data_IF_267689144807
#
_entry.id   IF_267689144807
#
_cell.length_a   1.000
_cell.length_b   1.000
_cell.length_c   1.000
_cell.angle_alpha   90.00
_cell.angle_beta   90.00
_cell.angle_gamma   90.00
#
_symmetry.space_group_name_H-M   'P 1'
#
loop_
_entity.id
_entity.type
_entity.pdbx_description
1 polymer ?
#
# COMPACT_ATOMS: atom_id res chain seq x y z
N UNK A 1 3.34 -26.27 17.09
CA UNK A 1 2.06 -25.15 16.45
C UNK A 1 1.76 -25.32 17.18
N UNK A 2 1.39 -24.17 17.85
CA UNK A 2 -0.10 -23.56 18.42
C UNK A 2 -0.80 -23.96 17.41
N UNK A 3 -2.47 -24.12 18.07
CA UNK A 3 -3.14 -24.47 17.35
C UNK A 3 -4.04 -22.97 17.29
N UNK A 4 -4.83 -22.75 15.84
CA UNK A 4 -5.18 -21.59 15.78
C UNK A 4 -6.27 -20.88 16.93
N UNK A 5 -6.65 -21.60 17.52
CA UNK A 5 -7.78 -21.09 18.20
C UNK A 5 -6.79 -20.57 19.92
N UNK A 6 -5.68 -20.88 20.16
CA UNK A 6 -4.87 -20.84 21.16
C UNK A 6 -4.51 -19.26 20.56
N UNK A 7 -4.41 -18.89 19.48
CA UNK A 7 -3.68 -17.75 19.12
C UNK A 7 -4.82 -16.88 18.94
N UNK A 8 -5.90 -17.01 18.19
CA UNK A 8 -6.95 -16.21 18.69
C UNK A 8 -7.66 -15.44 19.89
N UNK A 9 -7.31 -16.24 20.85
CA UNK A 9 -7.69 -16.10 22.75
C UNK A 9 -6.62 -15.34 22.66
N UNK A 10 -5.12 -15.38 22.73
CA UNK A 10 -3.99 -14.79 23.02
C UNK A 10 -4.49 -13.39 22.64
N UNK A 11 -4.77 -12.98 20.88
CA UNK A 11 -4.68 -12.04 20.61
C UNK A 11 -5.74 -11.39 20.94
N UNK A 12 -7.45 -12.23 21.29
CA UNK A 12 -8.24 -11.03 22.17
C UNK A 12 -8.04 -10.30 23.19
N UNK A 13 -7.07 -11.16 24.21
CA UNK A 13 -6.68 -10.68 25.74
C UNK A 13 -5.90 -9.58 25.48
N UNK A 14 -5.09 -9.79 24.24
CA UNK A 14 -4.05 -8.74 23.79
C UNK A 14 -4.69 -7.15 24.02
N UNK A 15 -6.03 -7.64 22.67
CA UNK A 15 -6.63 -6.39 22.79
C UNK A 15 -7.42 -5.34 23.66
N UNK A 16 -7.96 -6.40 24.92
CA UNK A 16 -8.55 -6.04 25.40
C UNK A 16 -7.63 -5.31 26.74
N UNK A 17 -6.44 -5.62 26.45
CA UNK A 17 -5.46 -5.12 27.55
C UNK A 17 -5.19 -3.64 26.98
N UNK A 18 -5.28 -3.80 25.92
CA UNK A 18 -4.61 -2.06 24.95
C UNK A 18 -5.93 -1.15 25.21
N UNK A 19 -7.38 -1.87 25.25
CA UNK A 19 -8.24 -1.03 25.43
C UNK A 19 -8.13 -0.72 26.91
N UNK A 20 -8.04 -1.48 27.61
CA UNK A 20 -8.05 -0.82 29.06
C UNK A 20 -6.88 0.13 29.47
N UNK A 21 -5.86 0.17 28.66
CA UNK A 21 -4.89 0.81 28.59
C UNK A 21 -4.72 2.05 28.37
N UNK A 22 -5.86 2.17 27.04
CA UNK A 22 -5.89 3.67 26.30
C UNK A 22 -7.41 4.36 27.37
N UNK A 23 -7.96 3.65 27.55
CA UNK A 23 -9.32 4.30 28.49
C UNK A 23 -8.73 5.12 30.14
N UNK A 24 -7.15 4.31 30.23
CA UNK A 24 -6.73 5.59 31.61
C UNK A 24 -5.94 6.88 30.82
N UNK A 25 -5.96 7.05 29.72
CA UNK A 25 -5.00 8.62 29.40
C UNK A 25 -5.69 9.05 28.45
N UNK A 26 -6.98 9.82 28.97
CA UNK A 26 -8.16 10.84 28.80
C UNK A 26 -7.69 11.86 29.33
N UNK A 27 -6.26 12.16 29.59
CA UNK A 27 -5.95 13.50 30.09
C UNK A 27 -6.14 14.33 29.03
N UNK A 28 -7.52 15.32 29.43
CA UNK A 28 -8.47 16.05 28.47
C UNK A 28 -7.94 17.40 29.36
N UNK A 29 -6.67 18.26 28.74
CA UNK A 29 -5.78 19.14 29.10
C UNK A 29 -6.81 20.24 27.71
N UNK A 30 -7.67 20.68 28.52
CA UNK A 30 -8.12 22.31 28.06
C UNK A 30 -7.15 23.23 27.46
N UNK A 31 -7.27 22.73 25.85
CA UNK A 31 -6.31 23.98 25.58
C UNK A 31 -7.07 25.61 25.42
N UNK A 32 -5.87 26.60 25.69
CA UNK A 32 -6.65 27.68 25.94
C UNK A 32 -7.44 28.51 24.70
N UNK A 33 -8.47 28.99 24.86
CA UNK A 33 -9.46 29.87 23.86
C UNK A 33 -8.12 30.54 22.66
N UNK A 34 -8.02 29.66 21.68
CA UNK A 34 -7.37 30.94 20.32
C UNK A 34 -8.03 31.97 20.05
N UNK A 35 -7.52 33.26 20.30
CA UNK A 35 -7.76 34.56 19.80
C UNK A 35 -8.71 34.52 18.73
N UNK A 36 -9.93 34.77 18.60
CA UNK A 36 -10.53 34.50 17.58
C UNK A 36 -10.23 35.88 16.76
N UNK A 37 -9.45 35.94 15.38
CA UNK A 37 -9.11 37.35 14.69
C UNK A 37 -10.14 37.67 13.74
N UNK A 38 -11.05 38.67 14.08
CA UNK A 38 -12.17 39.36 13.28
C UNK A 38 -11.94 40.08 12.57
N UNK A 39 -11.11 39.38 11.02
CA UNK A 39 -11.03 40.41 9.94
C UNK A 39 -12.14 41.32 9.64
N UNK A 40 -12.05 42.47 10.08
CA UNK A 40 -13.06 43.67 9.27
C UNK A 40 -12.72 43.72 8.06
N UNK A 41 -13.59 43.80 6.89
CA UNK A 41 -13.14 44.47 5.66
C UNK A 41 -13.93 45.32 6.50
N UNK A 42 -13.05 46.52 6.02
CA UNK A 42 -13.57 48.29 6.50
C UNK A 42 -14.15 48.60 4.77
N UNK A 43 -15.45 48.61 4.31
CA UNK A 43 -15.86 49.37 3.50
C UNK A 43 -15.76 50.73 3.83
N UNK A 44 -15.12 51.69 3.12
CA UNK A 44 -14.69 52.98 3.03
C UNK A 44 -16.23 53.69 2.76
N UNK A 45 -16.67 54.34 4.26
CA UNK A 45 -18.49 54.68 4.45
C UNK A 45 -18.12 56.24 3.50
N UNK A 46 -17.23 56.40 3.37
CA UNK A 46 -16.97 58.16 2.73
C UNK A 46 -17.06 58.17 1.12
N UNK A 47 -18.43 58.47 0.96
CA UNK A 47 -18.60 58.18 -0.28
C UNK A 47 -18.68 59.55 -1.07
N UNK A 48 -18.13 60.97 -0.80
CA UNK A 48 -17.83 61.92 -0.99
C UNK A 48 -16.66 62.33 -1.71
N UNK A 49 -15.39 62.03 -1.18
CA UNK A 49 -14.31 61.91 -1.60
C UNK A 49 -13.18 60.95 -1.93
N UNK A 50 -13.77 59.83 -1.91
CA UNK A 50 -13.26 57.98 -2.18
C UNK A 50 -14.14 57.61 -3.38
N UNK A 51 -14.46 58.17 -4.54
CA UNK A 51 -15.29 57.31 -5.53
C UNK A 51 -14.25 57.02 -6.35
N UNK A 52 -13.35 56.85 -6.17
CA UNK A 52 -12.13 56.25 -7.17
C UNK A 52 -11.07 54.99 -6.89
N UNK A 53 -11.39 54.71 -6.17
CA UNK A 53 -11.05 53.25 -6.31
C UNK A 53 -11.91 51.85 -5.65
N UNK A 54 -13.21 52.48 -5.81
CA UNK A 54 -14.49 50.86 -6.11
C UNK A 54 -14.71 50.51 -7.19
N UNK A 55 -13.49 49.39 -8.04
CA UNK A 55 -13.50 48.57 -8.26
C UNK A 55 -14.29 47.82 -8.35
N UNK A 56 -15.47 47.58 -9.17
CA UNK A 56 -16.23 46.47 -9.49
C UNK A 56 -15.62 45.14 -8.97
N UNK A 57 -16.03 44.36 -7.97
CA UNK A 57 -15.35 43.33 -8.07
C UNK A 57 -15.68 42.32 -8.96
N UNK A 58 -14.25 41.89 -9.07
CA UNK A 58 -14.29 40.94 -10.44
C UNK A 58 -15.03 39.32 -10.45
N UNK A 59 -15.92 39.21 -11.53
CA UNK A 59 -16.86 38.40 -10.89
C UNK A 59 -16.25 36.87 -11.82
N UNK A 60 -15.98 36.17 -10.69
CA UNK A 60 -15.24 34.78 -11.68
C UNK A 60 -15.85 34.43 -12.74
N UNK A 61 -15.06 33.73 -14.00
CA UNK A 61 -15.56 32.87 -15.30
C UNK A 61 -16.59 31.99 -14.75
N UNK A 62 -17.78 31.67 -15.32
CA UNK A 62 -18.26 30.64 -15.01
C UNK A 62 -17.68 29.42 -15.38
N UNK A 63 -16.68 28.94 -14.42
CA UNK A 63 -16.16 27.21 -14.59
C UNK A 63 -17.66 26.44 -14.95
N UNK A 64 -17.81 26.12 -16.89
CA UNK A 64 -18.45 25.14 -17.52
C UNK A 64 -17.84 23.96 -16.83
N UNK A 65 -18.57 23.69 -15.99
CA UNK A 65 -17.58 21.82 -15.85
C UNK A 65 -17.47 20.97 -16.88
N UNK A 66 -16.20 20.11 -17.24
CA UNK A 66 -15.71 19.72 -18.72
C UNK A 66 -16.77 18.50 -18.44
N UNK A 67 -17.66 18.61 -19.79
CA UNK A 67 -18.65 17.36 -20.45
C UNK A 67 -17.86 16.60 -20.34
N UNK A 68 -17.58 15.61 -19.74
CA UNK A 68 -16.54 13.97 -20.06
C UNK A 68 -17.55 13.32 -21.49
N UNK A 69 -17.71 13.26 -22.23
CA UNK A 69 -17.99 12.75 -23.32
C UNK A 69 -17.59 11.76 -23.57
N UNK A 70 -16.49 11.11 -23.52
CA UNK A 70 -15.77 9.92 -23.82
C UNK A 70 -15.97 9.88 -21.99
N UNK A 71 -16.64 8.31 -21.66
CA UNK A 71 -16.50 7.33 -20.38
C UNK A 71 -15.29 7.02 -20.65
N UNK A 72 -14.03 7.02 -20.07
CA UNK A 72 -12.88 6.05 -19.77
C UNK A 72 -13.42 4.70 -20.26
N UNK A 73 -12.38 4.12 -21.38
CA UNK A 73 -13.16 2.73 -21.60
C UNK A 73 -12.38 2.13 -19.88
N UNK A 74 -12.98 0.75 -19.66
CA UNK A 74 -12.43 0.35 -18.14
C UNK A 74 -11.20 -0.29 -18.66
N UNK A 75 -10.27 0.32 -18.39
CA UNK A 75 -8.62 -0.36 -18.64
C UNK A 75 -8.63 -0.95 -17.54
N UNK A 76 -8.66 -1.80 -17.43
CA UNK A 76 -8.14 -2.78 -16.47
C UNK A 76 -7.67 -2.39 -15.04
N UNK A 77 -8.64 -2.09 -14.58
CA UNK A 77 -8.90 -1.97 -12.68
C UNK A 77 -8.03 -2.79 -12.18
N UNK A 78 -8.37 -4.15 -12.82
CA UNK A 78 -7.70 -5.30 -12.04
C UNK A 78 -6.40 -5.78 -11.52
N UNK A 79 -5.63 -5.31 -12.61
CA UNK A 79 -4.29 -5.47 -12.11
C UNK A 79 -3.60 -4.21 -11.56
N UNK A 80 -4.43 -3.32 -10.98
CA UNK A 80 -3.69 -2.44 -9.49
C UNK A 80 -3.96 -2.40 -9.06
N UNK A 81 -5.02 -3.32 -8.22
CA UNK A 81 -5.27 -4.14 -7.30
C UNK A 81 -4.67 -5.26 -6.69
N UNK A 82 -3.72 -5.60 -7.97
CA UNK A 82 -2.83 -6.93 -6.89
C UNK A 82 -1.74 -6.21 -6.60
N UNK A 83 -1.08 -5.47 -6.53
CA UNK A 83 0.05 -4.41 -5.94
C UNK A 83 0.00 -3.45 -5.01
N UNK A 84 -1.61 -3.37 -4.51
CA UNK A 84 -2.01 -2.81 -2.69
C UNK A 84 -1.23 -3.68 -1.70
N UNK A 85 -0.85 -4.89 -1.57
CA UNK A 85 0.31 -5.57 -0.40
C UNK A 85 1.25 -5.04 -0.42
N UNK A 86 1.92 -4.46 0.25
CA UNK A 86 3.01 -4.92 0.90
C UNK A 86 3.95 -6.12 0.90
N UNK A 87 4.51 -6.34 -0.03
CA UNK A 87 5.21 -7.46 -1.10
C UNK A 87 6.10 -7.75 0.37
N UNK A 88 6.16 -8.90 1.26
CA UNK A 88 6.93 -9.70 1.66
C UNK A 88 8.44 -9.43 1.28
N UNK A 89 8.66 -8.60 2.73
CA UNK A 89 10.33 -8.24 2.80
C UNK A 89 11.39 -8.75 1.91
N UNK A 90 11.45 -10.41 2.23
CA UNK A 90 12.66 -11.12 1.10
C UNK A 90 11.86 -11.66 -0.52
N UNK A 91 10.86 -10.68 -0.90
CA UNK A 91 10.00 -10.89 -2.40
C UNK A 91 11.68 -10.79 -2.98
N UNK A 92 12.61 -9.85 -2.95
CA UNK A 92 13.27 -9.63 -4.12
C UNK A 92 14.55 -10.38 -4.26
N UNK A 93 14.98 -11.12 -2.24
CA UNK A 93 16.08 -12.36 -2.56
C UNK A 93 15.00 -13.28 -3.59
N UNK A 94 14.02 -13.52 -2.91
CA UNK A 94 13.46 -14.54 -4.26
C UNK A 94 13.56 -14.63 -5.64
N UNK A 95 13.41 -13.54 -5.90
CA UNK A 95 13.43 -12.89 -7.57
C UNK A 95 14.69 -13.12 -8.17
N UNK A 96 15.67 -12.94 -7.39
CA UNK A 96 17.01 -12.50 -8.03
C UNK A 96 18.09 -13.98 -7.61
N UNK A 97 17.70 -14.75 -6.82
CA UNK A 97 18.10 -16.03 -6.90
C UNK A 97 17.48 -17.02 -7.54
N UNK A 98 16.09 -16.82 -7.78
CA UNK A 98 15.51 -17.69 -8.68
C UNK A 98 16.00 -18.00 -9.75
N UNK A 99 16.69 -17.59 -10.96
CA UNK A 99 17.61 -17.58 -11.75
C UNK A 99 18.46 -18.57 -11.60
N UNK A 100 19.28 -18.30 -11.01
CA UNK A 100 20.76 -19.39 -10.18
C UNK A 100 19.95 -21.08 -10.13
N UNK A 101 19.13 -21.01 -8.90
CA UNK A 101 18.33 -21.82 -8.03
C UNK A 101 17.79 -22.64 -9.54
N UNK A 102 17.32 -22.43 -10.52
CA UNK A 102 16.66 -22.66 -11.95
C UNK A 102 17.75 -23.24 -12.71
N UNK A 103 19.14 -22.52 -12.81
CA UNK A 103 20.07 -23.42 -13.72
C UNK A 103 20.99 -24.30 -12.63
N UNK A 104 20.37 -24.29 -11.56
CA UNK A 104 21.35 -24.92 -10.53
C UNK A 104 20.42 -26.35 -10.88
N UNK A 105 19.23 -26.42 -10.48
CA UNK A 105 17.98 -27.26 -10.74
C UNK A 105 18.35 -28.35 -11.88
N UNK A 106 18.31 -27.48 -13.04
CA UNK A 106 18.70 -28.29 -15.12
C UNK A 106 20.06 -28.85 -14.27
N UNK A 107 20.85 -28.37 -13.70
CA UNK A 107 22.36 -29.40 -13.89
C UNK A 107 21.85 -30.49 -13.16
N UNK A 108 21.82 -30.26 -11.78
CA UNK A 108 21.25 -31.41 -10.65
C UNK A 108 20.48 -32.59 -11.69
N UNK A 109 19.38 -32.02 -12.24
CA UNK A 109 18.51 -33.50 -13.12
C UNK A 109 19.24 -33.59 -14.46
N UNK A 110 20.13 -33.05 -14.73
CA UNK A 110 21.12 -34.14 -15.56
C UNK A 110 22.04 -34.82 -15.04
N UNK A 111 22.63 -34.63 -14.02
CA UNK A 111 23.61 -35.59 -13.39
C UNK A 111 23.02 -36.39 -12.73
N UNK A 112 21.76 -36.51 -12.28
CA UNK A 112 20.75 -37.90 -11.99
C UNK A 112 20.80 -38.28 -13.06
N UNK A 113 20.29 -38.06 -14.32
CA UNK A 113 19.69 -38.96 -14.69
C UNK A 113 21.13 -39.70 -15.87
N UNK A 114 22.38 -38.86 -15.78
CA UNK A 114 23.94 -39.28 -15.90
C UNK A 114 23.88 -40.36 -14.67
N UNK A 115 23.91 -40.19 -14.00
CA UNK A 115 24.33 -41.11 -12.93
C UNK A 115 23.43 -42.56 -13.17
N UNK A 116 21.96 -42.59 -13.07
CA UNK A 116 20.83 -43.48 -13.33
C UNK A 116 21.46 -44.07 -14.49
N UNK A 117 21.75 -43.64 -15.67
CA UNK A 117 22.28 -44.35 -16.99
C UNK A 117 23.38 -44.84 -16.56
N UNK A 118 24.43 -44.57 -15.93
CA UNK A 118 25.65 -45.38 -16.06
C UNK A 118 25.16 -46.58 -14.60
N UNK A 119 24.75 -46.52 -13.81
CA UNK A 119 24.12 -47.52 -12.77
C UNK A 119 23.39 -48.13 -13.66
N UNK A 120 22.75 -48.30 -14.52
CA UNK A 120 21.73 -49.15 -15.32
C UNK A 120 22.82 -50.18 -16.34
N UNK A 121 23.61 -49.49 -16.57
CA UNK A 121 24.81 -50.26 -17.92
C UNK A 121 25.65 -51.05 -16.81
N UNK A 122 26.11 -51.17 -15.96
CA UNK A 122 27.19 -51.39 -14.79
C UNK A 122 26.00 -52.81 -13.90
N UNK A 123 24.68 -51.87 -13.78
CA UNK A 123 23.67 -53.39 -13.71
C UNK A 123 23.47 -54.60 -14.95
N UNK A 124 23.86 -54.11 -16.15
CA UNK A 124 23.53 -54.92 -17.06
C UNK A 124 24.40 -55.53 -17.78
N UNK A 125 25.43 -54.93 -17.86
CA UNK A 125 26.83 -55.55 -17.40
C UNK A 125 27.25 -56.87 -17.16
N UNK A 126 27.04 -56.39 -15.55
CA UNK A 126 27.13 -57.37 -14.65
C UNK A 126 26.20 -58.39 -14.44
N UNK A 127 24.92 -58.27 -14.78
CA UNK A 127 23.70 -59.39 -15.18
C UNK A 127 23.97 -60.30 -16.34
N UNK A 128 24.95 -59.94 -17.47
CA UNK A 128 25.44 -60.69 -18.78
C UNK A 128 26.74 -60.83 -18.75
N UNK A 129 27.58 -61.21 -17.38
CA UNK A 129 28.91 -61.54 -17.08
C UNK A 129 28.69 -62.80 -16.40
#
# INVERSE_FOLDING_TARGET
>A
MEDAAARKERLRALRQAAEQAEGATGDAQAEPEKPVLRFRNYAVKDHKHIQHEQVQPAQPPKLEEPQVTKKPEEAAQEDLLVNVAPKKANWDLKRDVQAQLDKLERRTQRAIIEIMREQESQQSGANQA
#
